data_IF_180156319302
#
_entry.id   IF_180156319302
#
_cell.length_a   1.000
_cell.length_b   1.000
_cell.length_c   1.000
_cell.angle_alpha   90.00
_cell.angle_beta   90.00
_cell.angle_gamma   90.00
#
_symmetry.space_group_name_H-M   'P 1'
#
loop_
_entity.id
_entity.type
_entity.pdbx_description
1 polymer ?
#
# COMPACT_ATOMS: atom_id res chain seq x y z
N UNK A 1 -15.34 1.70 26.79
CA UNK A 1 -14.38 2.32 25.35
C UNK A 1 -14.55 0.51 24.84
N UNK A 2 -15.42 0.95 23.84
CA UNK A 2 -15.39 -0.80 22.79
C UNK A 2 -13.99 -0.90 22.36
N UNK A 3 -14.03 -2.59 22.11
CA UNK A 3 -13.16 -3.48 22.25
C UNK A 3 -12.78 -3.63 20.55
N UNK A 4 -12.10 -3.72 20.11
CA UNK A 4 -11.29 -4.01 18.08
C UNK A 4 -10.53 -5.27 18.94
N UNK A 5 -10.66 -6.61 17.71
CA UNK A 5 -9.76 -7.17 17.57
C UNK A 5 -9.21 -7.19 16.12
N UNK A 6 -8.03 -6.39 16.12
CA UNK A 6 -7.43 -6.35 14.59
C UNK A 6 -6.71 -7.11 14.40
N UNK A 7 -7.03 -8.21 13.06
CA UNK A 7 -6.70 -8.93 12.16
C UNK A 7 -5.88 -8.75 11.28
N UNK A 8 -4.48 -9.14 11.00
CA UNK A 8 -3.37 -8.42 10.23
C UNK A 8 -3.03 -9.61 9.32
N UNK A 9 -2.80 -9.63 8.26
CA UNK A 9 -1.87 -10.26 7.54
C UNK A 9 -0.22 -10.52 7.48
N UNK A 10 0.28 -9.41 8.42
CA UNK A 10 1.62 -9.38 8.80
C UNK A 10 2.34 -8.52 10.19
N UNK A 11 3.07 -8.62 10.53
CA UNK A 11 3.27 -8.03 11.89
C UNK A 11 3.48 -6.16 11.94
N UNK A 12 2.23 -5.33 12.62
CA UNK A 12 2.26 -4.42 12.15
C UNK A 12 3.38 -3.23 12.94
N UNK A 13 4.48 -3.40 12.12
CA UNK A 13 5.39 -2.01 12.91
C UNK A 13 6.07 -1.52 11.19
N UNK A 14 6.49 -0.47 11.62
CA UNK A 14 7.18 0.94 10.90
C UNK A 14 7.86 0.54 9.62
N UNK A 15 8.24 -1.23 9.34
CA UNK A 15 9.70 -1.59 8.46
C UNK A 15 8.86 -1.31 6.90
N UNK A 16 7.97 -1.76 7.07
CA UNK A 16 7.34 -2.03 5.34
C UNK A 16 6.02 -1.09 4.93
N UNK A 17 5.71 -1.05 4.10
CA UNK A 17 4.80 -0.23 3.71
C UNK A 17 3.41 -0.51 3.92
N UNK A 18 3.31 -2.22 3.62
CA UNK A 18 1.68 -2.74 4.30
C UNK A 18 2.47 -2.46 5.79
N UNK A 19 3.16 -2.71 6.62
CA UNK A 19 3.42 -2.98 7.74
C UNK A 19 3.41 -1.46 8.22
N UNK A 20 3.56 -0.52 8.13
CA UNK A 20 3.52 0.77 8.23
C UNK A 20 1.70 1.08 8.48
N UNK A 21 1.20 0.64 7.01
CA UNK A 21 -0.45 1.13 7.01
C UNK A 21 -1.32 0.54 8.28
N UNK A 22 -0.87 -0.92 8.62
CA UNK A 22 -1.39 -1.37 9.50
C UNK A 22 -0.90 -0.79 11.19
N UNK A 23 -0.09 -0.46 11.22
CA UNK A 23 0.65 0.43 12.39
C UNK A 23 -0.22 1.44 12.73
N UNK A 24 -0.38 2.36 11.54
CA UNK A 24 -0.93 3.67 11.37
C UNK A 24 -2.65 3.60 11.70
N UNK A 25 -2.88 2.47 11.16
CA UNK A 25 -4.42 1.99 11.44
C UNK A 25 -5.07 1.74 12.83
N UNK A 26 -3.64 1.03 13.66
CA UNK A 26 -3.81 1.11 15.08
C UNK A 26 -3.54 1.80 15.51
N UNK A 27 -2.67 2.78 15.61
CA UNK A 27 -2.45 3.94 16.60
C UNK A 27 -3.87 5.12 16.30
N UNK A 28 -4.26 5.09 14.95
CA UNK A 28 -5.99 5.89 14.39
C UNK A 28 -6.76 5.01 15.47
N UNK A 29 -6.90 3.44 15.49
CA UNK A 29 -8.11 3.43 16.24
C UNK A 29 -8.15 3.27 17.66
N UNK A 30 -6.82 3.37 18.22
CA UNK A 30 -6.48 3.94 19.72
C UNK A 30 -7.24 4.71 20.27
N UNK A 31 -6.83 5.62 19.15
CA UNK A 31 -7.60 6.76 20.04
C UNK A 31 -9.21 6.81 20.51
N UNK A 32 -9.58 5.98 20.21
CA UNK A 32 -11.13 5.47 20.60
C UNK A 32 -11.29 4.48 21.15
N UNK A 33 -11.13 3.52 20.49
CA UNK A 33 -10.85 1.88 20.97
C UNK A 33 -9.79 1.38 21.24
N UNK A 34 -10.47 0.15 22.55
CA UNK A 34 -9.42 -0.63 23.01
C UNK A 34 -9.25 -1.63 21.79
N UNK A 35 -7.43 -1.35 21.46
CA UNK A 35 -7.52 -2.35 20.00
C UNK A 35 -6.28 -3.93 20.78
N UNK A 36 -6.81 -4.52 20.57
CA UNK A 36 -6.29 -6.24 20.43
C UNK A 36 -5.68 -6.78 19.51
N UNK A 37 -4.61 -7.02 19.31
CA UNK A 37 -3.71 -7.10 17.38
C UNK A 37 -3.62 -8.51 17.48
N UNK A 38 -4.07 -9.22 16.37
CA UNK A 38 -4.21 -10.72 16.10
C UNK A 38 -3.00 -10.82 14.71
N UNK A 39 -1.46 -11.01 14.73
CA UNK A 39 -0.91 -11.40 13.01
C UNK A 39 -0.25 -12.70 12.84
N UNK A 40 0.32 -12.33 11.89
CA UNK A 40 1.08 -13.74 11.33
C UNK A 40 2.21 -13.44 11.17
N UNK A 41 3.22 -14.28 11.56
CA UNK A 41 4.87 -14.22 11.77
C UNK A 41 5.26 -14.52 10.37
N UNK A 42 6.26 -14.46 9.52
CA UNK A 42 7.17 -15.42 8.63
C UNK A 42 8.67 -15.17 9.19
N UNK A 43 9.21 -16.17 8.42
CA UNK A 43 11.35 -15.93 8.70
C UNK A 43 11.79 -14.95 8.45
N UNK A 44 11.00 -13.90 7.46
CA UNK A 44 11.82 -12.27 7.01
C UNK A 44 10.89 -11.25 7.67
N UNK A 45 9.58 -11.53 7.86
CA UNK A 45 9.08 -10.48 8.42
C UNK A 45 8.30 -10.68 9.94
N UNK A 46 10.09 -10.86 10.90
CA UNK A 46 9.48 -10.93 12.28
C UNK A 46 9.57 -9.21 12.72
N UNK A 47 8.71 -8.70 13.71
CA UNK A 47 9.08 -7.52 14.01
C UNK A 47 8.73 -8.11 15.54
N UNK A 48 9.03 -7.49 16.75
CA UNK A 48 8.26 -8.42 17.95
C UNK A 48 7.17 -7.03 17.96
N UNK A 49 6.12 -7.18 18.39
CA UNK A 49 5.30 -6.24 18.77
C UNK A 49 4.76 -6.33 20.15
N UNK A 50 5.36 -5.21 21.10
CA UNK A 50 4.46 -4.97 22.68
C UNK A 50 3.45 -5.07 22.73
N UNK A 51 2.75 -4.87 24.05
CA UNK A 51 1.94 -4.71 24.79
C UNK A 51 1.97 -2.75 24.58
N UNK A 52 1.60 -2.22 24.41
CA UNK A 52 1.77 -0.37 25.06
C UNK A 52 0.33 -0.17 25.04
N UNK A 53 0.78 1.73 25.24
CA UNK A 53 -0.76 2.03 25.55
C UNK A 53 -1.69 2.29 24.61
N UNK A 54 -1.30 2.07 23.46
CA UNK A 54 -2.37 1.14 21.78
C UNK A 54 -2.91 0.08 22.01
N UNK A 55 -2.12 -0.92 22.06
CA UNK A 55 -2.23 -2.44 21.92
C UNK A 55 -2.47 -2.97 23.21
N UNK A 56 -3.59 -3.15 23.75
CA UNK A 56 -4.12 -3.93 25.34
C UNK A 56 -3.51 -5.11 24.93
N UNK A 57 -3.59 -6.14 23.66
CA UNK A 57 -3.27 -7.63 23.70
C UNK A 57 -2.91 -7.39 22.63
N UNK A 58 -1.49 -8.63 22.35
CA UNK A 58 -0.53 -9.10 21.30
C UNK A 58 -1.17 -10.77 21.18
N UNK A 59 -1.39 -11.36 20.13
CA UNK A 59 -1.31 -12.25 19.57
C UNK A 59 -0.52 -12.55 18.35
N UNK A 60 0.64 -13.63 18.33
CA UNK A 60 1.18 -14.05 17.21
C UNK A 60 0.59 -15.79 16.71
N UNK A 61 0.96 -15.71 15.00
CA UNK A 61 1.00 -16.86 14.97
C UNK A 61 2.29 -17.26 13.86
N UNK A 62 2.52 -18.65 13.62
CA UNK A 62 3.97 -18.30 12.54
C UNK A 62 2.42 -19.17 11.50
N UNK A 63 3.18 -18.96 10.22
CA UNK A 63 2.86 -18.78 9.22
C UNK A 63 3.87 -20.70 8.68
N UNK A 64 3.09 -21.12 7.90
CA UNK A 64 3.49 -22.53 7.37
C UNK A 64 3.19 -22.83 6.07
N UNK A 65 3.93 -22.63 4.89
CA UNK A 65 3.97 -23.08 3.32
C UNK A 65 2.14 -23.90 3.08
N UNK A 66 2.73 -25.04 3.96
CA UNK A 66 1.76 -26.15 3.34
C UNK A 66 -0.01 -25.88 3.52
N UNK A 67 0.04 -24.55 4.23
CA UNK A 67 -1.29 -24.86 3.90
C UNK A 67 -1.90 -24.42 2.53
N UNK A 68 -1.18 -24.22 1.53
CA UNK A 68 -1.67 -24.14 0.66
C UNK A 68 -2.43 -25.42 -0.19
N UNK A 69 -1.42 -26.34 0.22
CA UNK A 69 -1.67 -27.79 -0.77
C UNK A 69 -2.74 -28.24 0.42
N UNK A 70 -3.63 -27.89 1.56
CA UNK A 70 -4.54 -28.61 2.24
C UNK A 70 -5.96 -27.75 1.83
N UNK A 71 -6.12 -26.56 1.06
CA UNK A 71 -7.32 -25.99 0.23
C UNK A 71 -7.04 -25.85 -1.50
N UNK A 72 -7.19 -26.94 -1.85
CA UNK A 72 -6.47 -26.61 -3.65
C UNK A 72 -7.83 -25.45 -4.25
N UNK A 73 -8.41 -25.64 -3.89
CA UNK A 73 -9.50 -25.07 -4.80
C UNK A 73 -9.31 -23.60 -4.11
N UNK A 74 -8.86 -23.25 -3.54
CA UNK A 74 -8.75 -21.65 -2.63
C UNK A 74 -7.68 -21.48 -3.14
N UNK A 75 -7.29 -20.32 -4.13
CA UNK A 75 -6.46 -19.55 -4.62
C UNK A 75 -5.89 -19.02 -3.35
N UNK A 76 -3.95 -19.55 -3.60
CA UNK A 76 -3.00 -19.66 -2.41
C UNK A 76 -2.75 -18.25 -1.42
N UNK A 77 -3.16 -17.05 -2.18
CA UNK A 77 -3.19 -15.30 -1.26
C UNK A 77 -4.24 -16.19 -0.32
N UNK A 78 -5.46 -16.52 -0.49
CA UNK A 78 -6.21 -17.01 0.97
C UNK A 78 -6.20 -17.93 1.93
N UNK A 79 -4.96 -18.91 1.23
CA UNK A 79 -5.35 -20.17 2.14
C UNK A 79 -3.87 -19.89 2.93
N UNK A 80 -2.93 -19.30 2.63
CA UNK A 80 -1.12 -19.67 2.56
C UNK A 80 -1.03 -18.80 4.65
N UNK A 81 -1.87 -18.02 5.10
CA UNK A 81 -2.58 -17.77 6.62
C UNK A 81 -3.17 -18.65 6.77
N UNK A 82 -4.29 -19.32 6.31
CA UNK A 82 -5.40 -20.21 6.60
C UNK A 82 -5.26 -21.01 7.67
N UNK A 83 -5.56 -21.85 8.86
CA UNK A 83 -5.62 -22.69 9.66
C UNK A 83 -6.78 -22.84 10.30
N UNK A 84 -7.32 -24.11 10.51
CA UNK A 84 -8.38 -24.34 10.95
C UNK A 84 -8.74 -23.93 12.65
N UNK A 85 -7.53 -24.35 13.23
CA UNK A 85 -7.18 -24.45 14.37
C UNK A 85 -7.43 -22.64 14.98
N UNK A 86 -6.45 -21.98 14.02
CA UNK A 86 -6.70 -20.45 14.28
C UNK A 86 -8.30 -19.65 13.97
N UNK A 87 -9.10 -20.18 13.17
CA UNK A 87 -10.03 -20.29 12.85
C UNK A 87 -11.24 -19.99 13.94
N UNK A 88 -11.09 -21.79 14.62
CA UNK A 88 -11.96 -21.83 15.78
C UNK A 88 -11.61 -21.30 17.29
N UNK A 89 -10.14 -20.73 16.93
CA UNK A 89 -9.31 -19.98 18.35
C UNK A 89 -9.97 -18.33 18.33
N UNK A 90 -10.21 -18.08 17.08
CA UNK A 90 -10.60 -17.03 16.70
C UNK A 90 -12.24 -16.07 17.13
N UNK A 91 -12.90 -18.06 16.62
CA UNK A 91 -14.42 -17.90 16.92
C UNK A 91 -14.60 -17.34 18.43
N UNK A 92 -13.57 -18.69 19.08
CA UNK A 92 -13.95 -18.63 21.00
C UNK A 92 -13.81 -17.53 21.38
N UNK A 93 -13.07 -16.49 20.72
CA UNK A 93 -12.35 -15.21 21.55
C UNK A 93 -13.68 -14.31 20.83
N UNK A 94 -14.11 -14.09 19.93
CA UNK A 94 -14.47 -12.96 18.98
C UNK A 94 -15.66 -12.46 19.74
N UNK A 95 -16.77 -13.06 21.04
CA UNK A 95 -17.31 -12.09 21.68
C UNK A 95 -16.94 -11.77 22.77
N UNK A 96 -15.57 -11.88 22.89
CA UNK A 96 -14.85 -10.39 23.74
C UNK A 96 -14.78 -9.03 23.23
N UNK A 97 -15.16 -8.94 22.17
CA UNK A 97 -14.94 -8.16 21.00
C UNK A 97 -15.89 -7.17 20.48
N UNK A 98 -16.22 -6.04 20.51
CA UNK A 98 -17.27 -5.25 19.85
C UNK A 98 -17.10 -5.13 18.62
N UNK A 99 -15.93 -5.33 17.67
CA UNK A 99 -15.94 -5.38 16.21
C UNK A 99 -14.35 -6.02 15.78
N UNK A 100 -14.79 -7.24 14.85
CA UNK A 100 -14.05 -7.59 14.36
C UNK A 100 -13.30 -6.63 13.00
N UNK A 101 -12.05 -6.24 13.03
CA UNK A 101 -11.36 -5.67 12.13
C UNK A 101 -10.26 -6.34 11.22
N UNK A 102 -10.86 -6.32 10.00
CA UNK A 102 -9.85 -7.72 9.23
C UNK A 102 -8.80 -6.57 8.44
N UNK A 103 -7.34 -6.84 8.52
CA UNK A 103 -7.07 -5.78 7.46
C UNK A 103 -5.78 -6.31 6.48
N UNK A 104 -6.32 -6.42 5.05
CA UNK A 104 -5.16 -7.45 4.19
C UNK A 104 -6.81 -8.72 3.78
N UNK A 105 -6.87 -8.57 2.24
CA UNK A 105 -7.61 -10.12 2.04
C UNK A 105 -6.72 -11.26 2.20
N UNK A 106 -5.46 -11.40 2.46
CA UNK A 106 -4.68 -12.52 2.54
C UNK A 106 -5.27 -13.41 4.34
N UNK A 107 -6.06 -12.10 5.12
CA UNK A 107 -6.50 -12.84 6.43
C UNK A 107 -8.08 -12.68 6.29
N UNK A 108 -8.56 -12.14 5.16
CA UNK A 108 -10.08 -12.34 5.14
C UNK A 108 -10.92 -13.81 5.02
N UNK A 109 -10.33 -14.91 4.68
CA UNK A 109 -10.87 -15.96 4.98
C UNK A 109 -11.62 -16.45 5.82
N UNK A 110 -10.84 -15.83 6.76
CA UNK A 110 -11.57 -16.12 8.22
C UNK A 110 -12.48 -15.53 8.46
N UNK A 111 -13.31 -14.54 8.15
CA UNK A 111 -14.86 -14.13 7.99
C UNK A 111 -15.60 -15.11 7.67
N UNK A 112 -15.59 -16.48 7.29
CA UNK A 112 -16.65 -17.39 6.61
C UNK A 112 -16.60 -18.24 7.62
N UNK A 113 -15.94 -17.84 8.86
CA UNK A 113 -15.80 -19.08 9.65
C UNK A 113 -15.78 -18.77 11.29
N UNK A 114 -15.87 -17.09 11.52
CA UNK A 114 -16.17 -16.38 12.29
C UNK A 114 -17.42 -15.78 12.49
N UNK A 115 -18.42 -16.20 13.18
CA UNK A 115 -19.81 -15.91 13.65
C UNK A 115 -19.76 -14.01 14.86
N UNK A 116 -20.23 -13.18 13.69
CA UNK A 116 -19.91 -11.69 14.90
C UNK A 116 -20.67 -11.02 14.43
N UNK A 117 -21.72 -10.04 14.75
CA UNK A 117 -22.72 -8.96 14.31
C UNK A 117 -21.58 -7.76 13.19
N UNK A 118 -20.53 -7.71 13.92
CA UNK A 118 -19.59 -6.46 13.17
C UNK A 118 -18.26 -7.29 12.93
N UNK A 119 -18.23 -7.76 11.53
CA UNK A 119 -17.19 -7.94 10.81
C UNK A 119 -16.72 -6.86 9.85
N UNK A 120 -15.74 -6.38 9.89
CA UNK A 120 -14.94 -5.11 8.70
C UNK A 120 -13.64 -5.65 8.59
N UNK A 121 -13.65 -5.36 7.14
CA UNK A 121 -12.42 -5.46 6.29
C UNK A 121 -11.48 -4.29 5.51
N UNK A 122 -10.47 -4.05 5.97
CA UNK A 122 -9.64 -2.96 5.68
C UNK A 122 -8.82 -3.63 3.63
N UNK A 123 -9.27 -3.51 2.63
CA UNK A 123 -9.02 -3.85 1.56
C UNK A 123 -7.92 -3.33 0.62
N UNK A 124 -6.75 -3.61 0.93
CA UNK A 124 -5.55 -2.50 0.25
C UNK A 124 -5.16 -2.88 -1.50
N UNK A 125 -5.65 -3.87 -2.04
CA UNK A 125 -5.98 -4.22 -3.25
C UNK A 125 -7.12 -5.13 -3.73
N UNK A 126 -7.52 -4.94 -4.74
CA UNK A 126 -8.89 -5.76 -5.53
C UNK A 126 -7.89 -6.89 -5.88
N UNK A 127 -8.20 -8.09 -5.46
CA UNK A 127 -7.29 -8.88 -6.07
C UNK A 127 -7.42 -9.75 -7.37
N UNK A 128 -8.94 -9.72 -7.61
CA UNK A 128 -9.19 -9.94 -9.10
C UNK A 128 -8.99 -9.40 -10.21
N UNK A 129 -8.95 -7.83 -10.10
CA UNK A 129 -7.98 -7.26 -10.96
C UNK A 129 -6.69 -7.32 -11.37
N UNK A 130 -5.90 -7.80 -10.19
CA UNK A 130 -4.38 -7.37 -10.41
C UNK A 130 -3.99 -9.10 -11.40
N UNK A 131 -5.14 -10.45 -11.16
CA UNK A 131 -4.93 -11.47 -11.88
C UNK A 131 -5.37 -11.28 -12.91
N UNK A 132 -6.73 -10.60 -13.37
CA UNK A 132 -7.18 -10.77 -14.71
C UNK A 132 -6.78 -9.54 -15.75
N UNK A 133 -5.61 -9.02 -15.27
CA UNK A 133 -4.84 -8.18 -15.79
C UNK A 133 -3.89 -9.09 -16.31
N UNK A 134 -3.18 -10.10 -15.74
CA UNK A 134 -2.33 -10.57 -16.19
C UNK A 134 -2.90 -12.42 -16.82
N UNK A 135 -3.37 -12.93 -16.22
CA UNK A 135 -4.44 -14.25 -17.13
C UNK A 135 -6.13 -14.19 -16.60
N UNK A 136 -6.92 -14.29 -17.15
CA UNK A 136 -8.37 -14.36 -17.51
C UNK A 136 -8.92 -15.48 -16.68
N UNK A 137 -8.32 -16.54 -16.56
CA UNK A 137 -9.00 -17.54 -16.11
C UNK A 137 -8.31 -17.78 -14.29
N UNK A 138 -7.04 -17.08 -14.39
CA UNK A 138 -6.46 -17.35 -12.63
C UNK A 138 -7.69 -15.86 -11.80
N UNK A 139 -7.96 -14.74 -13.01
CA UNK A 139 -8.62 -13.52 -12.45
C UNK A 139 -9.77 -14.39 -12.23
N UNK A 140 -10.42 -15.21 -13.11
CA UNK A 140 -12.09 -15.62 -12.88
C UNK A 140 -12.24 -16.93 -11.88
N UNK A 141 -11.24 -17.47 -11.90
CA UNK A 141 -11.05 -18.29 -10.76
C UNK A 141 -10.96 -17.74 -9.29
N UNK A 142 -10.00 -16.60 -8.91
CA UNK A 142 -9.83 -15.70 -7.53
C UNK A 142 -11.27 -14.85 -7.35
N UNK A 143 -11.70 -14.18 -8.36
CA UNK A 143 -12.73 -13.61 -8.52
C UNK A 143 -14.10 -14.40 -7.46
N UNK A 144 -14.34 -15.51 -7.64
CA UNK A 144 -15.26 -16.29 -7.11
C UNK A 144 -15.09 -16.57 -5.60
N UNK A 145 -14.01 -16.54 -5.26
CA UNK A 145 -13.32 -16.69 -4.24
C UNK A 145 -13.44 -15.43 -2.80
N UNK A 146 -13.18 -14.34 -3.90
CA UNK A 146 -12.99 -13.31 -3.11
C UNK A 146 -14.71 -12.60 -3.24
N UNK A 147 -15.43 -12.87 -4.08
CA UNK A 147 -16.88 -12.63 -3.74
C UNK A 147 -17.45 -12.95 -2.81
N UNK A 148 -17.39 -14.26 -2.42
CA UNK A 148 -18.03 -14.84 -1.28
C UNK A 148 -17.33 -14.53 0.09
N UNK A 149 -15.86 -14.35 0.00
CA UNK A 149 -15.18 -13.50 1.26
C UNK A 149 -16.11 -12.30 1.19
N UNK A 150 -15.39 -11.46 0.45
CA UNK A 150 -15.98 -9.84 0.62
C UNK A 150 -17.53 -10.29 1.00
N UNK A 151 -18.04 -10.71 0.76
CA UNK A 151 -19.80 -10.49 1.17
C UNK A 151 -19.97 -11.30 2.50
N UNK A 152 -19.24 -11.90 3.34
CA UNK A 152 -18.85 -12.16 4.62
C UNK A 152 -19.15 -10.96 5.34
N UNK A 153 -18.34 -9.73 5.01
CA UNK A 153 -18.53 -8.10 6.00
C UNK A 153 -19.36 -7.60 5.93
N UNK A 154 -20.01 -6.83 6.77
CA UNK A 154 -21.21 -5.93 7.24
C UNK A 154 -20.45 -4.80 6.64
N UNK A 155 -19.00 -4.12 6.37
CA UNK A 155 -18.53 -3.17 5.38
C UNK A 155 -17.14 -3.37 5.44
N UNK A 156 -16.72 -2.84 4.21
CA UNK A 156 -15.66 -3.09 3.56
C UNK A 156 -14.50 -1.61 3.16
N UNK A 157 -13.40 -0.97 3.68
CA UNK A 157 -12.61 -0.11 3.73
C UNK A 157 -11.74 -0.35 2.68
N UNK A 158 -11.92 0.74 1.51
CA UNK A 158 -10.56 0.72 0.52
C UNK A 158 -9.42 2.28 0.30
N UNK A 159 -8.55 2.18 -0.44
CA UNK A 159 -7.88 3.50 -0.07
C UNK A 159 -8.06 3.86 -1.58
N UNK A 160 -8.84 3.86 -2.11
CA UNK A 160 -9.31 4.82 -3.31
C UNK A 160 -10.19 4.88 -3.63
N UNK A 161 -10.99 5.65 -4.75
CA UNK A 161 -12.63 5.78 -5.12
C UNK A 161 -12.52 4.87 -6.09
N UNK A 162 -11.03 4.29 -7.02
CA UNK A 162 -11.47 3.40 -7.80
C UNK A 162 -11.37 1.80 -7.45
N UNK A 163 -11.08 1.84 -6.27
CA UNK A 163 -11.59 0.52 -5.27
C UNK A 163 -12.96 0.11 -5.55
N UNK A 164 -13.22 1.45 -4.66
CA UNK A 164 -14.71 1.65 -4.40
C UNK A 164 -15.87 1.39 -5.44
N UNK A 165 -14.81 1.79 -6.68
CA UNK A 165 -15.87 1.60 -8.30
C UNK A 165 -15.46 0.01 -8.44
N UNK A 166 -14.44 -0.82 -8.41
CA UNK A 166 -14.12 -1.71 -8.48
C UNK A 166 -15.09 -2.96 -7.85
N UNK A 167 -15.14 -2.57 -6.56
CA UNK A 167 -15.72 -3.49 -5.77
C UNK A 167 -17.12 -3.63 -6.21
N UNK A 168 -17.96 -2.55 -6.22
CA UNK A 168 -19.23 -2.00 -6.65
C UNK A 168 -19.55 -2.82 -8.52
N UNK A 169 -18.91 -2.55 -8.39
CA UNK A 169 -18.61 -3.45 -10.17
C UNK A 169 -18.95 -4.75 -10.60
N UNK A 170 -17.38 -5.18 -9.96
CA UNK A 170 -17.32 -6.98 -9.99
C UNK A 170 -18.39 -7.66 -9.45
N UNK A 171 -18.49 -6.96 -8.02
CA UNK A 171 -19.25 -7.65 -6.36
C UNK A 171 -20.67 -7.40 -5.87
N UNK A 172 -21.47 -6.37 -6.89
CA UNK A 172 -22.08 -5.24 -6.35
C UNK A 172 -21.69 -5.01 -4.72
N UNK A 173 -20.90 -4.26 -4.00
CA UNK A 173 -20.69 -3.69 -2.67
C UNK A 173 -20.18 -2.58 -2.84
N UNK A 174 -20.70 -1.66 -1.87
CA UNK A 174 -20.64 -0.03 -1.73
C UNK A 174 -19.70 -0.35 -0.60
N UNK A 175 -18.57 -0.33 -0.63
CA UNK A 175 -17.30 0.10 0.03
C UNK A 175 -17.59 1.44 0.66
N UNK A 176 -16.34 1.15 1.36
CA UNK A 176 -16.49 2.81 2.22
C UNK A 176 -15.02 3.67 1.88
N UNK A 177 -14.17 4.42 0.87
CA UNK A 177 -13.49 5.02 1.25
C UNK A 177 -12.46 5.72 2.38
N UNK A 178 -11.07 5.43 2.56
CA UNK A 178 -10.62 6.01 3.52
C UNK A 178 -9.45 6.17 3.05
N UNK A 179 -8.51 7.32 3.77
CA UNK A 179 -7.51 7.00 3.06
C UNK A 179 -6.35 6.70 4.05
N UNK A 180 -5.19 5.71 2.95
CA UNK A 180 -4.11 5.62 3.63
C UNK A 180 -3.11 6.73 4.62
N UNK A 181 -2.44 6.01 5.84
CA UNK A 181 -1.87 7.38 6.09
C UNK A 181 -0.69 8.26 5.88
N UNK A 182 -0.57 9.25 5.78
CA UNK A 182 0.79 9.82 5.02
C UNK A 182 1.79 9.69 6.35
N UNK A 183 3.14 9.41 5.85
CA UNK A 183 4.28 9.83 7.05
C UNK A 183 3.97 11.46 7.02
N UNK A 184 4.53 11.77 8.30
CA UNK A 184 4.85 13.02 8.81
C UNK A 184 6.32 13.46 7.99
N UNK A 185 6.56 14.62 7.63
CA UNK A 185 7.73 15.16 7.33
C UNK A 185 8.16 16.69 7.28
N UNK A 186 8.93 16.81 8.76
CA UNK A 186 9.23 18.25 8.72
C UNK A 186 10.36 18.45 7.82
N UNK A 187 9.53 19.60 6.58
CA UNK A 187 10.40 20.74 6.46
C UNK A 187 11.53 21.36 6.01
N UNK A 188 12.57 20.73 6.36
CA UNK A 188 14.15 21.58 6.67
C UNK A 188 14.05 22.41 5.12
N UNK A 189 14.85 23.41 5.44
CA UNK A 189 15.07 24.30 3.74
C UNK A 189 16.32 23.12 3.57
N UNK A 190 15.84 22.64 2.86
CA UNK A 190 17.01 21.70 2.19
C UNK A 190 17.28 22.42 0.03
N UNK A 191 18.34 22.73 -0.12
CA UNK A 191 18.06 22.98 -1.34
C UNK A 191 17.83 21.93 -2.39
N UNK A 192 16.99 21.96 -3.73
CA UNK A 192 16.64 20.80 -4.43
C UNK A 192 17.63 20.30 -5.64
N UNK A 193 18.12 19.61 -5.84
CA UNK A 193 18.98 19.25 -6.48
C UNK A 193 18.31 19.30 -7.99
N UNK A 194 18.78 19.81 -8.62
CA UNK A 194 17.63 19.75 -10.35
C UNK A 194 18.27 18.51 -11.02
N UNK A 195 19.48 17.81 -11.26
CA UNK A 195 19.64 16.92 -11.51
C UNK A 195 19.94 15.41 -10.84
N UNK A 196 18.61 15.46 -10.01
CA UNK A 196 18.61 14.10 -9.54
C UNK A 196 17.62 13.65 -9.57
N UNK A 197 17.24 12.29 -9.75
CA UNK A 197 16.14 11.66 -10.07
C UNK A 197 16.12 10.27 -8.99
N UNK A 198 15.12 9.99 -8.35
CA UNK A 198 14.90 8.67 -7.55
C UNK A 198 13.92 7.66 -8.24
N UNK A 199 14.54 6.48 -7.88
CA UNK A 199 14.09 5.55 -8.25
C UNK A 199 13.55 4.89 -6.93
N UNK A 200 12.60 4.64 -6.00
CA UNK A 200 12.22 3.96 -5.30
C UNK A 200 11.16 2.49 -4.92
N UNK A 201 11.27 1.99 -4.18
CA UNK A 201 10.52 0.32 -3.88
C UNK A 201 11.55 -0.33 -3.39
N UNK A 202 10.83 -1.76 -3.29
CA UNK A 202 11.04 -3.05 -3.00
C UNK A 202 11.41 -3.90 -4.55
N UNK A 203 12.92 -3.97 -4.42
CA UNK A 203 13.11 -4.53 -5.53
C UNK A 203 12.96 -5.71 -6.53
N UNK A 204 12.52 -6.31 -4.99
CA UNK A 204 12.50 -8.45 -5.63
C UNK A 204 10.71 -8.22 -6.18
N UNK A 205 10.00 -6.99 -6.17
CA UNK A 205 8.45 -7.55 -7.04
C UNK A 205 8.93 -6.95 -8.39
N UNK A 206 8.73 -8.11 -9.16
CA UNK A 206 8.93 -7.54 -10.81
C UNK A 206 8.29 -6.67 -11.45
N UNK A 207 7.35 -6.05 -10.95
CA UNK A 207 6.62 -4.57 -11.70
C UNK A 207 8.01 -3.65 -11.05
N UNK A 208 8.31 -3.92 -10.30
CA UNK A 208 9.37 -2.77 -9.76
C UNK A 208 10.54 -3.21 -10.71
N UNK A 209 11.13 -3.87 -10.77
CA UNK A 209 12.50 -4.51 -11.26
C UNK A 209 12.19 -4.39 -12.77
N UNK A 210 11.04 -4.93 -13.14
CA UNK A 210 10.80 -4.32 -14.35
C UNK A 210 10.38 -3.18 -15.22
N UNK A 211 9.80 -2.60 -14.51
CA UNK A 211 9.65 -0.76 -14.58
C UNK A 211 11.34 -0.45 -14.82
N UNK A 212 11.92 -0.34 -13.73
CA UNK A 212 13.41 0.52 -14.15
C UNK A 212 14.10 -0.50 -15.27
N UNK A 213 13.89 -1.67 -15.26
CA UNK A 213 15.00 -2.23 -16.70
C UNK A 213 14.32 -1.48 -17.79
N UNK A 214 13.14 -1.08 -18.24
CA UNK A 214 12.30 -1.10 -18.99
C UNK A 214 12.95 0.94 -19.09
N UNK A 215 12.72 1.35 -18.10
CA UNK A 215 13.66 2.19 -17.74
C UNK A 215 15.32 3.26 -18.34
N UNK A 216 15.76 1.82 -17.91
CA UNK A 216 17.17 1.85 -18.33
C UNK A 216 17.45 1.63 -19.77
N UNK A 217 16.55 0.77 -20.45
CA UNK A 217 16.71 0.12 -21.62
C UNK A 217 16.21 1.22 -22.69
N UNK A 218 15.02 1.99 -22.39
CA UNK A 218 13.69 2.87 -23.21
C UNK A 218 13.96 4.47 -23.30
N UNK A 219 14.97 4.68 -21.95
CA UNK A 219 14.72 6.20 -21.61
C UNK A 219 16.54 6.50 -21.11
N UNK A 220 16.72 5.77 -20.63
CA UNK A 220 17.93 6.70 -20.54
C UNK A 220 19.14 6.40 -21.42
N UNK A 221 19.18 5.88 -22.41
CA UNK A 221 20.23 6.06 -23.47
C UNK A 221 19.49 7.38 -24.42
N UNK A 222 18.63 8.28 -24.07
CA UNK A 222 18.19 9.16 -24.74
C UNK A 222 18.50 10.61 -24.18
N UNK A 223 19.43 10.17 -22.73
CA UNK A 223 19.21 11.59 -21.79
C UNK A 223 20.44 11.29 -21.16
N UNK A 224 21.57 10.02 -21.64
CA UNK A 224 23.14 10.23 -21.01
C UNK A 224 24.10 11.32 -20.82
N UNK A 225 23.97 11.87 -22.12
CA UNK A 225 24.42 13.15 -22.33
C UNK A 225 24.05 14.42 -21.31
N UNK A 226 22.97 14.17 -20.34
CA UNK A 226 22.11 14.94 -19.66
C UNK A 226 23.25 15.39 -18.31
N UNK A 227 23.74 14.27 -17.81
CA UNK A 227 24.43 14.52 -16.90
C UNK A 227 23.33 14.47 -15.30
N UNK A 228 22.56 13.46 -15.52
CA UNK A 228 21.36 13.06 -14.20
C UNK A 228 22.24 12.79 -13.43
N UNK A 229 22.09 12.55 -12.05
CA UNK A 229 22.27 11.53 -11.22
C UNK A 229 21.00 11.13 -10.72
N UNK A 230 20.77 9.41 -10.63
CA UNK A 230 19.69 8.62 -10.38
C UNK A 230 20.00 7.60 -9.29
N UNK A 231 19.45 7.99 -7.86
CA UNK A 231 19.28 7.20 -6.59
C UNK A 231 18.28 6.23 -6.61
N UNK A 232 18.98 4.69 -6.77
CA UNK A 232 17.79 3.60 -6.55
C UNK A 232 17.82 2.88 -5.48
N UNK A 233 16.68 3.59 -4.45
CA UNK A 233 16.60 3.89 -3.44
C UNK A 233 15.65 1.76 -2.73
N UNK A 234 15.85 1.58 -1.66
CA UNK A 234 15.39 0.44 -1.27
C UNK A 234 16.08 -0.95 -1.87
N UNK A 235 15.45 -2.21 -1.01
CA UNK A 235 16.06 -3.67 -0.89
C UNK A 235 15.56 -4.81 -2.12
N UNK A 236 16.62 -5.49 -2.45
CA UNK A 236 15.99 -6.35 -3.49
C UNK A 236 16.83 -6.44 -4.83
N UNK A 237 17.47 -5.55 -4.81
CA UNK A 237 18.08 -5.58 -6.30
C UNK A 237 19.01 -6.38 -6.86
N UNK A 238 18.87 -7.13 -7.64
CA UNK A 238 19.71 -8.66 -7.77
C UNK A 238 20.95 -7.70 -8.51
N UNK A 239 21.79 -8.41 -7.91
CA UNK A 239 23.59 -8.48 -8.65
C UNK A 239 23.73 -8.53 -10.36
N UNK A 240 22.36 -9.05 -10.97
CA UNK A 240 22.53 -8.99 -12.49
C UNK A 240 22.14 -8.11 -13.12
N UNK A 241 21.27 -7.10 -12.70
CA UNK A 241 20.82 -5.65 -12.63
C UNK A 241 21.72 -4.88 -12.30
N UNK A 242 22.56 -5.18 -11.04
CA UNK A 242 23.21 -3.92 -10.67
C UNK A 242 24.32 -3.91 -11.80
N UNK A 243 25.01 -5.14 -11.85
CA UNK A 243 26.30 -4.79 -12.92
C UNK A 243 25.68 -4.70 -14.21
N UNK A 244 24.67 -5.22 -14.64
CA UNK A 244 24.87 -4.62 -16.25
C UNK A 244 24.04 -3.20 -16.60
N UNK A 245 23.44 -3.23 -15.82
CA UNK A 245 22.73 -1.09 -16.10
C UNK A 245 23.55 -0.53 -14.48
N UNK A 246 24.23 -0.45 -13.73
CA UNK A 246 24.16 0.32 -13.01
C UNK A 246 26.09 0.50 -12.76
N UNK A 247 26.35 0.20 -13.39
CA UNK A 247 28.01 0.20 -13.43
C UNK A 247 28.93 1.27 -14.24
N UNK A 248 27.95 2.38 -13.86
CA UNK A 248 28.65 3.70 -14.12
C UNK A 248 28.12 4.93 -13.11
N UNK A 249 28.68 6.16 -13.25
CA UNK A 249 28.89 7.31 -12.30
C UNK A 249 28.02 8.06 -12.13
N UNK A 250 26.29 7.31 -13.04
CA UNK A 250 25.36 8.12 -13.10
C UNK A 250 24.09 7.80 -12.27
N UNK A 251 24.45 6.32 -11.73
CA UNK A 251 23.80 5.50 -10.71
C UNK A 251 24.26 5.47 -9.07
N UNK A 252 23.56 5.17 -8.19
CA UNK A 252 24.13 5.20 -6.91
C UNK A 252 22.73 4.28 -6.25
N UNK A 253 23.16 3.12 -5.64
CA UNK A 253 22.44 1.77 -5.25
C UNK A 253 22.45 1.92 -3.70
N UNK A 254 21.24 2.23 -2.89
CA UNK A 254 21.03 2.18 -1.87
C UNK A 254 19.88 1.03 -1.00
N UNK A 255 20.54 0.01 -1.05
CA UNK A 255 19.75 -1.37 -0.25
C UNK A 255 18.96 -1.50 0.91
N UNK A 256 19.62 -0.05 1.78
CA UNK A 256 18.55 0.40 2.78
C UNK A 256 18.83 1.80 2.92
N UNK A 257 17.81 2.60 3.12
CA UNK A 257 17.83 4.32 3.61
C UNK A 257 17.05 4.26 4.85
N UNK A 258 17.35 4.39 5.88
CA UNK A 258 16.89 4.70 7.16
C UNK A 258 15.46 6.09 6.97
N UNK A 259 16.23 7.26 5.92
CA UNK A 259 15.22 8.36 6.09
C UNK A 259 15.42 8.40 4.24
N UNK A 260 14.40 7.47 3.45
CA UNK A 260 14.19 7.84 2.02
C UNK A 260 13.50 9.24 2.06
N UNK A 261 11.77 9.77 2.31
CA UNK A 261 11.83 11.06 2.33
C UNK A 261 12.83 12.42 2.43
N UNK A 262 13.81 12.29 3.08
CA UNK A 262 14.93 13.28 2.75
C UNK A 262 15.61 13.23 1.68
N UNK A 263 15.93 11.98 0.93
CA UNK A 263 16.46 12.02 -0.09
C UNK A 263 15.23 12.76 -0.81
N UNK A 264 14.28 11.67 -1.73
CA UNK A 264 13.01 12.22 -2.25
C UNK A 264 13.25 13.86 -2.27
N UNK A 265 12.95 14.50 -1.60
CA UNK A 265 12.72 16.20 -1.20
C UNK A 265 13.83 16.44 -1.49
N UNK A 266 15.00 16.59 -1.91
CA UNK A 266 15.70 17.22 -2.08
C UNK A 266 15.97 16.66 -3.68
N UNK A 267 15.50 16.04 -4.37
CA UNK A 267 15.63 15.09 -5.78
C UNK A 267 14.34 16.22 -6.56
N UNK A 268 14.90 16.56 -7.82
CA UNK A 268 14.15 16.84 -8.97
C UNK A 268 12.27 16.50 -8.78
N UNK A 269 12.52 14.95 -9.23
CA UNK A 269 11.35 13.72 -9.40
C UNK A 269 11.80 12.53 -8.94
N UNK A 270 10.74 11.62 -8.63
CA UNK A 270 10.51 10.31 -8.39
C UNK A 270 9.98 9.57 -9.59
N UNK A 271 10.57 8.86 -10.29
CA UNK A 271 10.45 7.87 -11.85
C UNK A 271 9.56 6.40 -11.16
N UNK A 272 8.77 6.53 -11.56
CA UNK A 272 7.76 5.27 -11.50
C UNK A 272 7.06 4.78 -12.70
N UNK A 273 7.69 3.90 -13.39
CA UNK A 273 7.53 3.43 -14.86
C UNK A 273 6.95 2.27 -14.58
N UNK A 274 5.83 2.33 -13.70
CA UNK A 274 5.25 0.58 -13.39
C UNK A 274 3.89 0.09 -15.04
N UNK A 275 4.13 -0.86 -15.55
CA UNK A 275 2.94 -1.49 -16.43
C UNK A 275 2.60 -2.26 -15.46
N UNK A 276 2.54 -2.85 -14.81
CA UNK A 276 1.63 -3.57 -14.20
C UNK A 276 1.88 -3.31 -12.80
N UNK A 277 0.37 -3.91 -11.85
CA UNK A 277 0.15 -3.70 -10.12
C UNK A 277 -1.35 -3.48 -10.09
N UNK A 278 -1.79 -3.64 -8.75
CA UNK A 278 -3.00 -3.12 -8.39
C UNK A 278 -2.61 -1.84 -7.12
N UNK A 279 -3.76 -1.42 -6.61
CA UNK A 279 -4.03 -0.89 -5.36
C UNK A 279 -3.01 1.16 -5.30
N UNK A 280 -3.01 1.29 -4.42
CA UNK A 280 -2.34 2.64 -4.31
C UNK A 280 -0.58 2.22 -4.40
N UNK A 281 0.26 3.05 -4.65
CA UNK A 281 1.20 3.56 -5.09
C UNK A 281 1.96 4.23 -3.88
N UNK A 282 2.32 3.47 -2.48
CA UNK A 282 3.03 3.92 -1.47
C UNK A 282 4.24 5.32 -1.60
N UNK A 283 4.80 4.48 -2.81
CA UNK A 283 5.75 5.64 -3.39
C UNK A 283 5.64 6.71 -4.04
N UNK A 284 4.48 7.09 -4.46
CA UNK A 284 3.71 8.40 -4.70
C UNK A 284 3.36 9.02 -4.02
N UNK A 285 2.73 8.53 -3.22
CA UNK A 285 2.32 9.35 -1.52
C UNK A 285 3.25 9.32 -1.19
N UNK A 286 4.58 9.37 -0.67
CA UNK A 286 5.60 9.29 0.15
C UNK A 286 6.37 10.56 -0.70
N UNK A 287 6.19 10.52 -1.87
CA UNK A 287 6.85 11.85 -2.73
C UNK A 287 6.09 13.09 -2.64
N UNK A 288 4.64 12.78 -2.89
CA UNK A 288 3.92 13.87 -3.04
C UNK A 288 3.69 14.22 -1.31
N UNK A 289 3.83 13.58 -0.35
CA UNK A 289 4.38 14.07 1.30
C UNK A 289 5.20 15.07 1.25
N UNK A 290 6.09 15.18 0.65
CA UNK A 290 7.53 15.98 0.45
C UNK A 290 7.10 17.00 -0.43
N UNK A 291 6.12 16.99 -1.07
CA UNK A 291 5.84 18.03 -2.35
C UNK A 291 7.16 17.85 -3.85
N UNK A 292 7.28 16.40 -3.68
CA UNK A 292 8.27 16.10 -5.11
C UNK A 292 7.07 15.57 -5.86
N UNK A 293 7.49 16.55 -7.39
CA UNK A 293 6.71 15.82 -8.77
C UNK A 293 7.21 14.29 -8.76
N UNK A 294 6.49 13.40 -9.04
CA UNK A 294 6.56 12.07 -10.32
C UNK A 294 6.47 12.18 -11.18
N UNK A 295 7.45 11.27 -12.08
CA UNK A 295 7.22 11.12 -13.52
C UNK A 295 6.90 9.96 -13.51
N UNK A 296 5.45 9.43 -14.14
CA UNK A 296 4.91 8.08 -14.29
C UNK A 296 4.24 7.75 -15.08
N UNK A 297 3.25 6.34 -15.40
CA UNK A 297 2.96 6.03 -16.08
C UNK A 297 1.69 5.64 -15.24
N UNK A 298 0.40 5.66 -16.16
CA UNK A 298 -1.07 5.51 -15.31
C UNK A 298 -1.09 4.44 -14.38
N UNK A 299 -0.32 3.37 -14.61
CA UNK A 299 -0.40 2.68 -13.17
C UNK A 299 0.03 3.12 -11.71
N UNK A 300 1.23 3.89 -12.01
CA UNK A 300 2.07 4.68 -10.82
C UNK A 300 1.02 5.32 -10.09
N UNK A 301 0.17 6.44 -11.28
CA UNK A 301 -1.14 7.13 -10.97
C UNK A 301 -2.40 6.54 -10.43
N UNK A 302 -2.52 5.21 -10.50
CA UNK A 302 -3.62 4.60 -10.18
C UNK A 302 -4.26 4.95 -8.18
N UNK A 303 -5.35 5.35 -8.35
CA UNK A 303 -6.13 5.69 -7.29
C UNK A 303 -5.68 6.82 -6.35
N UNK A 304 -4.71 7.38 -7.13
CA UNK A 304 -3.75 8.74 -5.94
C UNK A 304 -4.66 10.24 -7.02
N UNK A 305 -5.05 10.90 -6.41
CA UNK A 305 -5.77 12.31 -7.10
C UNK A 305 -3.98 12.94 -7.79
N UNK A 306 -4.99 13.16 -9.27
CA UNK A 306 -4.20 13.85 -10.35
C UNK A 306 -3.55 15.30 -9.39
N UNK A 307 -2.80 16.07 -8.95
CA UNK A 307 -2.56 16.91 -8.51
C UNK A 307 -1.64 17.87 -9.41
N UNK A 308 -1.63 19.32 -10.14
CA UNK A 308 -1.06 19.98 -10.37
C UNK A 308 0.64 20.11 -9.87
N UNK A 309 1.54 19.94 -11.07
CA UNK A 309 3.07 19.64 -10.38
C UNK A 309 3.61 18.91 -9.59
N UNK A 310 2.64 18.34 -9.05
CA UNK A 310 3.09 16.74 -8.32
C UNK A 310 2.74 15.65 -9.42
N UNK A 311 1.86 15.91 -10.32
CA UNK A 311 1.75 14.20 -11.19
C UNK A 311 1.81 14.57 -12.99
N UNK A 312 2.87 13.86 -13.39
CA UNK A 312 3.77 13.78 -14.55
C UNK A 312 3.27 12.43 -15.10
N UNK A 313 2.11 12.74 -15.81
CA UNK A 313 1.95 11.25 -16.79
C UNK A 313 2.63 10.82 -17.89
N UNK A 314 3.10 10.03 -18.12
CA UNK A 314 4.00 9.45 -19.28
C UNK A 314 3.53 8.19 -19.53
N UNK A 315 2.90 7.98 -20.87
CA UNK A 315 2.92 6.76 -22.19
C UNK A 315 3.74 6.58 -22.67
N UNK A 316 4.78 7.33 -23.27
CA UNK A 316 5.90 6.93 -24.09
C UNK A 316 7.88 7.33 -23.34
N UNK A 317 8.36 6.68 -23.63
CA UNK A 317 10.12 7.43 -22.91
C UNK A 317 10.23 8.85 -23.22
N UNK A 318 9.50 9.65 -24.56
CA UNK A 318 10.13 10.91 -24.60
C UNK A 318 9.26 11.09 -23.60
N UNK A 319 7.66 11.25 -23.70
CA UNK A 319 7.08 11.76 -22.21
C UNK A 319 8.18 11.91 -21.39
N UNK A 320 8.51 10.85 -20.89
CA UNK A 320 10.17 10.50 -19.80
C UNK A 320 11.20 11.92 -20.05
N UNK A 321 11.69 11.85 -21.19
CA UNK A 321 12.36 12.60 -21.09
C UNK A 321 12.14 14.34 -20.98
N UNK A 322 10.82 14.68 -21.66
CA UNK A 322 10.55 15.88 -22.06
C UNK A 322 10.22 16.30 -20.46
N UNK A 323 9.36 15.34 -19.56
CA UNK A 323 9.42 15.90 -18.02
C UNK A 323 10.07 16.19 -17.13
N UNK A 324 11.63 15.14 -17.48
CA UNK A 324 12.63 15.41 -16.73
C UNK A 324 13.94 16.38 -17.26
N UNK A 325 13.17 16.67 -18.37
CA UNK A 325 14.10 18.10 -18.68
C UNK A 325 13.38 19.38 -18.50
N UNK A 326 12.22 19.16 -18.69
CA UNK A 326 10.93 20.35 -17.81
C UNK A 326 11.38 20.70 -17.18
N UNK A 327 11.43 19.85 -15.47
CA UNK A 327 11.45 19.33 -13.90
C UNK A 327 12.85 20.34 -13.50
N UNK A 328 13.70 19.84 -14.60
CA UNK A 328 15.36 20.25 -14.57
C UNK A 328 15.50 21.48 -14.30
N UNK A 329 14.70 22.04 -15.52
CA UNK A 329 14.70 23.90 -15.47
C UNK A 329 14.44 24.76 -14.81
N UNK A 330 13.39 23.99 -14.42
CA UNK A 330 12.15 24.72 -13.16
C UNK A 330 12.65 24.98 -12.10
N UNK A 331 12.62 26.36 -11.88
CA UNK A 331 13.26 27.09 -10.95
C UNK A 331 12.06 27.21 -9.82
N UNK A 332 10.51 27.15 -9.82
CA UNK A 332 9.66 27.81 -9.07
C UNK A 332 9.21 26.51 -8.28
N UNK A 333 9.30 25.59 -7.89
CA UNK A 333 8.38 24.74 -7.28
C UNK A 333 8.59 25.32 -5.54
N UNK A 334 7.39 25.58 -4.75
CA UNK A 334 7.33 25.74 -3.82
C UNK A 334 6.78 24.09 -3.27
N UNK A 335 7.61 23.30 -2.68
CA UNK A 335 7.09 21.93 -2.34
C UNK A 335 6.87 21.63 -1.18
N UNK A 336 6.71 22.78 -0.42
CA UNK A 336 5.67 22.87 0.84
C UNK A 336 4.19 23.27 0.54
N UNK A 337 3.98 24.57 -0.36
CA UNK A 337 2.89 24.71 -1.02
C UNK A 337 2.15 23.16 -1.62
N UNK A 338 3.25 22.40 -2.77
CA UNK A 338 2.12 21.28 -3.11
C UNK A 338 2.49 20.39 -2.22
N UNK A 339 3.16 20.26 -1.12
CA UNK A 339 3.16 18.99 0.14
C UNK A 339 1.36 19.23 0.57
N UNK A 340 1.51 20.49 1.24
CA UNK A 340 0.13 21.09 1.43
C UNK A 340 -0.69 20.72 0.78
N UNK A 341 -1.17 20.91 -0.62
CA UNK A 341 -1.77 20.63 -1.25
C UNK A 341 -2.65 19.33 -1.61
N UNK A 342 -1.09 18.29 -1.48
CA UNK A 342 -1.76 16.96 -1.37
C UNK A 342 -2.16 16.66 -0.09
N UNK A 343 -1.78 17.10 1.10
CA UNK A 343 -2.41 17.04 2.45
C UNK A 343 -3.57 17.27 2.43
N UNK A 344 -4.39 18.46 2.13
CA UNK A 344 -5.36 19.12 2.48
C UNK A 344 -6.68 17.71 1.27
N UNK A 345 -5.86 17.71 0.19
CA UNK A 345 -6.68 17.13 -0.36
C UNK A 345 -7.14 15.38 0.22
N UNK A 346 -6.16 14.72 0.83
CA UNK A 346 -5.93 13.63 0.56
C UNK A 346 -6.35 13.25 2.40
N UNK A 347 -6.40 13.87 3.40
CA UNK A 347 -6.48 14.30 4.83
C UNK A 347 -8.30 14.06 4.96
N UNK A 348 -9.05 14.19 3.84
CA UNK A 348 -10.36 14.69 4.04
C UNK A 348 -11.17 13.22 4.60
N UNK A 349 -10.16 12.20 4.81
CA UNK A 349 -11.58 10.64 4.67
C UNK A 349 -10.12 9.86 5.81
N UNK A 350 -9.91 10.06 6.92
CA UNK A 350 -9.46 9.39 7.76
C UNK A 350 -10.69 8.10 8.32
N UNK A 351 -9.77 6.95 8.91
CA UNK A 351 -10.21 5.68 9.03
C UNK A 351 -10.91 5.75 10.06
N UNK A 352 -10.71 6.57 11.46
CA UNK A 352 -11.66 6.34 12.62
C UNK A 352 -12.42 7.33 12.03
N UNK A 353 -12.90 8.34 11.34
CA UNK A 353 -14.20 9.04 11.38
C UNK A 353 -14.88 8.09 10.34
N UNK A 354 -14.62 7.34 9.19
CA UNK A 354 -15.72 6.52 8.86
C UNK A 354 -15.52 5.19 9.45
N UNK A 355 -14.82 4.86 10.40
CA UNK A 355 -15.68 4.19 11.11
C UNK A 355 -16.35 4.36 12.25
N UNK A 356 -16.73 5.44 12.92
CA UNK A 356 -17.65 5.94 13.27
C UNK A 356 -18.81 6.19 12.71
N UNK A 357 -18.82 6.53 11.47
CA UNK A 357 -20.06 7.16 10.52
C UNK A 357 -20.34 5.90 10.13
N UNK A 358 -20.00 4.67 9.43
CA UNK A 358 -20.46 3.29 9.63
C UNK A 358 -20.87 2.61 10.85
N UNK A 359 -20.56 2.96 12.60
CA UNK A 359 -20.98 2.38 13.51
C UNK A 359 -22.54 3.15 13.78
N UNK A 360 -22.68 4.46 13.67
CA UNK A 360 -23.85 5.34 13.74
C UNK A 360 -24.58 5.19 13.01
N UNK A 361 -24.58 4.87 11.50
CA UNK A 361 -25.33 4.36 10.56
C UNK A 361 -26.45 3.42 10.84
N UNK A 362 -25.29 2.13 11.22
CA UNK A 362 -25.68 0.88 11.59
C UNK A 362 -26.71 1.19 12.72
N UNK A 363 -26.51 2.50 13.88
CA UNK A 363 -27.67 2.03 14.94
C UNK A 363 -28.71 2.98 14.47
N UNK A 364 -28.89 3.62 13.12
CA UNK A 364 -30.52 4.20 13.20
C UNK A 364 -30.87 3.05 12.21
N UNK A 365 -30.06 2.32 11.93
CA UNK A 365 -31.21 1.03 10.98
C UNK A 365 -31.57 -0.03 11.57
N UNK A 366 -30.83 -0.56 12.95
CA UNK A 366 -31.57 -1.33 14.04
C UNK A 366 -32.58 -0.73 14.60
N UNK A 367 -32.72 0.35 14.88
CA UNK A 367 -33.54 1.17 15.29
C UNK A 367 -34.85 1.57 15.08
N UNK A 368 -35.36 1.59 13.86
CA UNK A 368 -35.86 1.86 12.66
C UNK A 368 -36.87 0.57 12.49
#
# INVERSE_FOLDING_TARGET
>A
MKKILFITAFPPCGKTGGQIFSYNAIKELSLAYKVAVFYFSFPRHCCEIEETSMIETVMEFPTHIYNIFRYPLIHPTFTKRFNMKIARYLQSIASQYDILYFDFAQVALYSLYIIHPCKFLRLHDVLAQKYLRRNILLGTWIRKTEDKILKSFNKIFVPSVKDMELLKNLYQIDAVYTNEYLRDYDFTESKINKKQFVFYGYWKRKENSAGLIWFLENVYPLIKNDKYMFYIIGSGLSRKIQKKYLDNLHFEYLDFCDEPLAIIAKSTAVIVPLFQGAGIKVKVLDAFTVGTPVIGTDIAFEGIPNITGLSFLCSTPGHFVDNMRKLSEETDYDRKILAKQFKNIYDRYHLLERLVDVLEDNYRIDHL
#
